data_IF_398267529329
#
_entry.id   IF_398267529329
#
_cell.length_a   1.000
_cell.length_b   1.000
_cell.length_c   1.000
_cell.angle_alpha   90.00
_cell.angle_beta   90.00
_cell.angle_gamma   90.00
#
_symmetry.space_group_name_H-M   'P 1'
#
loop_
_entity.id
_entity.type
_entity.pdbx_description
1 polymer ?
#
# COMPACT_ATOMS: atom_id res chain seq x y z
N UNK A 1 -34.28 -17.24 -26.30
CA UNK A 1 -34.62 -15.44 -26.11
C UNK A 1 -33.54 -15.85 -24.25
N UNK A 2 -32.28 -15.88 -24.46
CA UNK A 2 -31.87 -15.51 -23.17
C UNK A 2 -31.22 -14.02 -22.76
N UNK A 3 -31.00 -14.35 -21.46
CA UNK A 3 -30.78 -12.80 -21.05
C UNK A 3 -31.60 -12.07 -20.09
N UNK A 4 -32.75 -12.28 -19.51
CA UNK A 4 -33.12 -11.69 -18.46
C UNK A 4 -32.71 -11.95 -16.90
N UNK A 5 -31.33 -12.43 -17.19
CA UNK A 5 -30.23 -11.72 -16.82
C UNK A 5 -30.18 -11.76 -15.36
N UNK A 6 -29.39 -12.54 -14.59
CA UNK A 6 -28.70 -12.45 -12.99
C UNK A 6 -29.25 -11.49 -12.46
N UNK A 7 -28.80 -10.20 -13.13
CA UNK A 7 -28.72 -8.91 -12.75
C UNK A 7 -29.89 -8.64 -12.10
N UNK A 8 -31.04 -8.91 -12.50
CA UNK A 8 -32.68 -8.41 -11.99
C UNK A 8 -32.41 -9.05 -10.40
N UNK A 9 -31.84 -10.40 -10.44
CA UNK A 9 -32.01 -10.96 -9.20
C UNK A 9 -30.98 -10.13 -8.37
N UNK A 10 -30.04 -9.87 -8.05
CA UNK A 10 -29.09 -8.53 -7.45
C UNK A 10 -29.96 -7.60 -7.10
N UNK A 11 -30.46 -6.61 -8.11
CA UNK A 11 -31.14 -5.63 -8.30
C UNK A 11 -32.76 -5.43 -6.86
N UNK A 12 -33.20 -7.21 -6.53
CA UNK A 12 -33.74 -7.07 -5.59
C UNK A 12 -33.26 -7.66 -4.36
N UNK A 13 -32.19 -8.46 -4.58
CA UNK A 13 -31.58 -9.11 -3.63
C UNK A 13 -30.66 -8.02 -2.62
N UNK A 14 -30.34 -7.04 -3.29
CA UNK A 14 -29.47 -6.05 -2.41
C UNK A 14 -29.94 -4.29 -2.68
N UNK A 15 -29.63 -3.65 -1.22
CA UNK A 15 -30.20 -2.60 -1.15
C UNK A 15 -29.86 -1.24 -1.92
N UNK A 16 -29.82 -1.52 -2.80
CA UNK A 16 -29.69 -0.48 -4.46
C UNK A 16 -29.69 0.99 -3.89
N UNK A 17 -30.41 1.31 -2.98
CA UNK A 17 -30.66 2.72 -2.57
C UNK A 17 -29.58 3.04 -1.71
N UNK A 18 -29.76 2.56 -0.89
CA UNK A 18 -28.24 2.22 0.53
C UNK A 18 -26.89 2.07 -0.42
N UNK A 19 -26.67 1.65 -0.91
CA UNK A 19 -25.46 0.88 -2.08
C UNK A 19 -25.00 2.94 -2.63
N UNK A 20 -26.37 3.42 -3.20
CA UNK A 20 -26.14 4.78 -3.84
C UNK A 20 -25.89 5.42 -3.52
N UNK A 21 -26.13 5.50 -2.01
CA UNK A 21 -26.16 6.78 -0.90
C UNK A 21 -24.50 6.40 -0.58
N UNK A 22 -24.24 5.61 -0.32
CA UNK A 22 -23.04 5.28 0.23
C UNK A 22 -22.12 5.54 -0.80
N UNK A 23 -21.91 5.39 -2.12
CA UNK A 23 -21.26 5.15 -3.19
C UNK A 23 -21.10 6.55 -3.35
N UNK A 24 -22.22 7.75 -2.80
CA UNK A 24 -22.06 9.05 -3.06
C UNK A 24 -21.14 9.89 -1.75
N UNK A 25 -20.72 9.04 -0.51
CA UNK A 25 -19.68 9.08 0.39
C UNK A 25 -18.69 8.63 -0.07
N UNK A 26 -18.58 7.66 -0.62
CA UNK A 26 -17.38 6.89 -1.56
C UNK A 26 -16.98 7.46 -2.37
N UNK A 27 -16.31 8.50 -2.04
CA UNK A 27 -15.79 9.80 -3.12
C UNK A 27 -15.52 10.93 -2.41
N UNK A 28 -16.53 11.29 -1.31
CA UNK A 28 -16.47 12.53 -0.54
C UNK A 28 -15.22 13.03 0.02
N UNK A 29 -14.44 12.06 0.60
CA UNK A 29 -13.24 12.41 0.75
C UNK A 29 -12.20 12.71 -0.65
N UNK A 30 -12.48 13.67 -1.20
CA UNK A 30 -11.96 14.39 -2.45
C UNK A 30 -11.05 15.50 -1.60
N UNK A 31 -9.88 14.87 -0.93
CA UNK A 31 -8.32 14.58 -0.91
C UNK A 31 -7.96 16.25 -0.77
N UNK A 32 -9.02 16.47 0.46
CA UNK A 32 -8.31 17.57 1.32
C UNK A 32 -7.03 16.82 2.42
N UNK A 33 -5.91 15.81 1.84
CA UNK A 33 -4.54 15.00 2.31
C UNK A 33 -3.96 16.39 3.35
N UNK A 34 -4.77 16.03 4.44
CA UNK A 34 -4.40 16.88 6.08
C UNK A 34 -2.94 16.91 5.59
N UNK A 35 -1.86 17.72 5.41
CA UNK A 35 -0.33 17.76 5.51
C UNK A 35 -0.37 16.81 7.04
N UNK A 36 0.33 15.67 6.88
CA UNK A 36 0.95 15.13 8.18
C UNK A 36 1.79 15.47 8.48
N UNK A 37 2.13 16.52 9.98
CA UNK A 37 3.41 17.23 10.24
C UNK A 37 4.54 15.87 10.68
N UNK A 38 6.01 16.68 10.50
CA UNK A 38 6.59 16.07 10.78
C UNK A 38 6.53 15.62 12.76
N UNK A 39 6.78 13.82 12.69
CA UNK A 39 6.50 13.36 14.36
C UNK A 39 6.57 12.22 14.00
N UNK A 40 6.53 11.19 15.10
CA UNK A 40 6.43 10.03 15.27
C UNK A 40 5.32 9.17 15.59
N UNK A 41 4.76 8.56 14.48
CA UNK A 41 3.35 7.48 13.85
C UNK A 41 3.78 6.36 13.98
N UNK A 42 3.02 5.64 14.66
CA UNK A 42 2.98 4.61 14.38
C UNK A 42 1.98 4.07 13.31
N UNK A 43 2.26 2.81 12.77
CA UNK A 43 1.96 2.52 11.18
C UNK A 43 1.87 1.12 11.12
N UNK A 44 1.06 1.00 9.85
CA UNK A 44 1.34 -0.63 9.61
C UNK A 44 1.44 -0.64 7.75
N UNK A 45 2.18 -1.16 7.40
CA UNK A 45 2.64 -1.10 6.38
C UNK A 45 1.02 -1.92 5.54
N UNK A 46 0.22 -0.81 4.18
CA UNK A 46 -0.65 -1.92 4.02
C UNK A 46 0.02 -1.92 2.45
N UNK A 47 0.55 -1.48 1.89
CA UNK A 47 1.28 -2.48 0.48
C UNK A 47 2.12 -1.75 0.52
N UNK A 48 3.44 -2.47 -0.18
CA UNK A 48 5.03 -2.86 -0.66
C UNK A 48 4.93 -3.70 -2.30
N UNK A 49 5.42 -2.79 -3.04
CA UNK A 49 5.59 -3.10 -4.33
C UNK A 49 6.66 -2.68 -5.09
N UNK A 50 7.24 -3.52 -6.29
CA UNK A 50 8.26 -2.82 -7.43
C UNK A 50 7.40 -2.27 -8.43
N UNK A 51 7.50 -1.15 -8.82
CA UNK A 51 6.81 -0.45 -10.05
C UNK A 51 7.62 0.28 -10.55
N UNK A 52 7.39 0.86 -12.14
CA UNK A 52 7.54 1.35 -13.06
C UNK A 52 7.46 3.45 -12.48
N UNK A 53 8.55 3.91 -12.22
CA UNK A 53 8.39 5.33 -11.68
C UNK A 53 7.52 6.53 -12.92
N UNK A 54 7.33 7.47 -12.74
CA UNK A 54 6.71 8.43 -13.79
C UNK A 54 7.87 8.76 -14.45
N UNK A 55 9.19 8.26 -14.58
CA UNK A 55 10.29 8.27 -15.39
C UNK A 55 11.34 7.59 -15.84
N UNK A 56 10.21 6.34 -15.85
CA UNK A 56 10.72 4.96 -16.47
C UNK A 56 11.32 3.98 -15.78
N UNK A 57 11.75 4.62 -14.08
CA UNK A 57 12.60 3.72 -13.62
C UNK A 57 11.89 2.79 -12.84
N UNK A 58 12.73 1.48 -12.01
CA UNK A 58 11.86 0.70 -11.10
C UNK A 58 12.16 1.24 -9.83
N UNK A 59 11.34 1.16 -9.04
CA UNK A 59 11.02 2.08 -8.05
C UNK A 59 9.97 0.94 -6.70
N UNK A 60 10.26 0.82 -5.71
CA UNK A 60 10.31 0.74 -4.32
C UNK A 60 9.70 2.01 -4.13
N UNK A 61 7.77 0.82 -3.74
CA UNK A 61 6.72 2.30 -3.19
C UNK A 61 6.27 1.55 -1.78
N UNK A 62 5.99 1.58 -0.64
CA UNK A 62 5.53 1.64 0.19
C UNK A 62 4.77 2.37 0.89
N UNK A 63 3.35 2.12 1.10
CA UNK A 63 2.41 2.76 1.56
C UNK A 63 2.34 2.35 3.10
N UNK A 64 2.32 3.09 4.48
CA UNK A 64 2.55 3.12 5.65
C UNK A 64 1.16 3.97 6.17
N UNK A 65 -0.09 3.49 6.80
CA UNK A 65 -1.12 3.78 7.38
C UNK A 65 -0.84 3.74 8.93
N UNK A 66 -1.25 5.34 8.98
CA UNK A 66 -1.10 5.36 10.91
C UNK A 66 -2.15 5.14 11.25
N UNK A 67 -1.96 4.30 12.27
CA UNK A 67 -3.08 3.55 13.23
C UNK A 67 -3.81 4.50 14.26
N UNK A 68 -2.92 5.03 14.94
CA UNK A 68 -3.50 5.71 16.19
C UNK A 68 -3.67 8.04 15.76
N UNK A 69 -4.20 8.45 16.73
CA UNK A 69 -3.78 9.87 16.90
C UNK A 69 -5.09 10.96 16.07
N UNK A 70 -4.45 11.87 15.86
CA UNK A 70 -5.30 12.93 15.29
C UNK A 70 -5.48 12.29 13.85
N UNK A 71 -4.10 12.02 12.97
CA UNK A 71 -3.90 11.57 11.74
C UNK A 71 -4.13 10.31 11.37
N UNK A 72 -5.01 9.81 12.13
CA UNK A 72 -5.42 7.99 11.97
C UNK A 72 -5.80 7.90 10.51
N UNK A 73 -5.29 6.55 10.11
CA UNK A 73 -5.86 6.35 8.49
C UNK A 73 -5.25 7.64 7.46
N UNK A 74 -4.22 8.68 7.74
CA UNK A 74 -3.68 8.96 7.07
C UNK A 74 -2.56 7.73 6.37
N UNK A 75 -1.99 8.56 4.97
CA UNK A 75 -1.19 7.64 4.36
C UNK A 75 0.52 8.17 4.48
N UNK A 76 1.39 7.35 4.87
CA UNK A 76 2.70 8.25 4.46
C UNK A 76 3.30 7.14 3.23
N UNK A 77 4.38 7.37 2.50
CA UNK A 77 4.73 7.14 1.47
C UNK A 77 6.33 7.31 1.57
N UNK A 78 6.58 5.72 1.16
CA UNK A 78 8.39 5.85 0.79
C UNK A 78 8.31 5.09 -0.19
N UNK A 79 9.54 5.98 -0.92
CA UNK A 79 9.34 6.05 -2.93
C UNK A 79 10.79 5.98 -2.86
N UNK A 80 11.29 4.74 -3.34
CA UNK A 80 12.81 4.63 -3.92
C UNK A 80 13.05 4.35 -4.99
N UNK A 81 13.52 5.12 -5.72
CA UNK A 81 14.42 4.87 -7.58
C UNK A 81 15.21 3.54 -7.27
N UNK A 82 15.61 2.47 -7.61
CA UNK A 82 16.42 1.27 -7.90
C UNK A 82 17.26 1.59 -9.42
N UNK A 83 17.43 2.69 -9.76
CA UNK A 83 18.50 2.33 -10.38
C UNK A 83 19.77 2.60 -10.45
N UNK A 84 19.98 2.79 -9.40
CA UNK A 84 21.74 2.70 -8.60
C UNK A 84 21.85 1.64 -7.52
N UNK A 85 23.25 1.53 -7.46
CA UNK A 85 23.63 0.58 -6.90
C UNK A 85 22.82 1.24 -5.07
N UNK A 86 23.54 2.59 -5.12
CA UNK A 86 22.90 3.65 -3.49
C UNK A 86 21.44 3.36 -3.59
N UNK A 87 20.53 3.48 -4.61
CA UNK A 87 18.82 3.16 -4.41
C UNK A 87 18.80 2.12 -3.87
N UNK A 88 19.62 1.05 -4.38
CA UNK A 88 18.81 -0.38 -3.88
C UNK A 88 20.06 -0.60 -2.86
N UNK A 89 21.00 -0.30 -2.56
CA UNK A 89 21.43 -0.45 -0.64
C UNK A 89 20.24 0.42 -0.06
N UNK A 90 19.74 1.38 0.11
CA UNK A 90 18.63 2.30 0.47
C UNK A 90 17.60 1.14 1.03
N UNK A 91 17.10 0.37 -0.34
CA UNK A 91 16.30 -0.17 -0.55
C UNK A 91 15.81 -1.26 0.63
N UNK A 92 17.31 -2.26 0.38
CA UNK A 92 17.52 -3.55 1.44
C UNK A 92 17.70 -3.14 3.09
N UNK A 93 18.24 -2.03 3.07
CA UNK A 93 18.14 -1.17 4.25
C UNK A 93 16.71 -1.10 5.12
N UNK A 94 16.00 -0.61 4.30
CA UNK A 94 14.58 -0.39 4.54
C UNK A 94 13.75 -2.09 4.43
N UNK A 95 14.39 -3.00 3.71
CA UNK A 95 13.11 -4.28 3.58
C UNK A 95 13.96 -5.10 4.91
N UNK A 96 14.94 -4.94 4.92
CA UNK A 96 15.91 -5.60 6.40
C UNK A 96 14.97 -4.72 7.71
N UNK A 97 14.70 -3.24 7.68
CA UNK A 97 14.60 -2.97 9.25
C UNK A 97 12.95 -3.53 9.51
N UNK A 98 12.21 -4.33 8.31
CA UNK A 98 10.63 -4.63 8.78
C UNK A 98 11.16 -5.96 9.62
N UNK A 99 11.86 -6.31 9.88
CA UNK A 99 12.36 -7.82 10.22
C UNK A 99 11.71 -8.79 9.85
N UNK A 100 11.03 -8.95 8.87
CA UNK A 100 10.54 -10.13 8.78
C UNK A 100 11.28 -11.69 8.38
N UNK A 101 12.05 -11.48 9.00
CA UNK A 101 13.04 -12.91 8.82
C UNK A 101 13.71 -13.84 7.48
N UNK A 102 13.16 -12.69 6.45
CA UNK A 102 13.99 -13.23 5.12
C UNK A 102 14.94 -12.86 4.65
N UNK A 103 15.80 -13.43 4.33
CA UNK A 103 17.11 -12.71 3.63
C UNK A 103 16.97 -11.86 2.37
N UNK A 104 18.03 -10.63 2.86
CA UNK A 104 16.95 -9.38 1.57
C UNK A 104 18.49 -9.39 1.17
N UNK A 105 18.71 -10.02 0.14
CA UNK A 105 19.58 -9.90 -1.12
C UNK A 105 18.88 -9.18 -2.88
N UNK A 106 19.94 -8.46 -3.15
CA UNK A 106 19.52 -7.93 -5.00
C UNK A 106 20.43 -8.58 -5.74
N UNK A 107 19.71 -9.89 -6.93
CA UNK A 107 20.10 -10.69 -7.65
C UNK A 107 19.63 -10.21 -9.29
N UNK A 108 18.23 -9.70 -9.44
CA UNK A 108 17.48 -9.19 -10.69
C UNK A 108 16.38 -8.90 -10.26
N UNK A 109 16.04 -7.88 -11.24
CA UNK A 109 14.30 -7.10 -10.69
C UNK A 109 13.51 -8.08 -10.47
N UNK A 110 13.22 -9.02 -11.43
CA UNK A 110 12.61 -10.12 -11.27
C UNK A 110 12.28 -10.53 -9.89
N UNK A 111 13.68 -11.25 -9.53
CA UNK A 111 13.90 -11.64 -8.08
C UNK A 111 13.29 -10.99 -6.90
N UNK A 112 13.89 -9.43 -6.83
CA UNK A 112 13.73 -8.80 -5.89
C UNK A 112 11.89 -8.02 -6.08
N UNK A 113 10.77 -8.80 -7.42
CA UNK A 113 9.60 -8.26 -6.60
C UNK A 113 9.04 -9.81 -6.20
N UNK A 114 9.57 -10.50 -5.97
CA UNK A 114 9.11 -11.52 -5.87
C UNK A 114 9.66 -11.57 -3.94
N UNK A 115 10.78 -11.34 -3.66
CA UNK A 115 11.31 -10.43 -2.60
C UNK A 115 10.67 -10.07 -1.53
N UNK A 116 10.02 -8.94 -2.48
CA UNK A 116 9.21 -7.69 -1.69
C UNK A 116 7.79 -8.00 -1.59
N UNK A 117 7.19 -9.01 -2.45
CA UNK A 117 5.50 -9.18 -2.26
C UNK A 117 6.36 -10.63 -0.80
N UNK A 118 7.36 -11.47 -1.11
CA UNK A 118 7.45 -12.73 -0.15
C UNK A 118 7.75 -11.76 1.40
N UNK A 119 7.78 -10.71 1.74
CA UNK A 119 8.23 -9.69 2.87
C UNK A 119 6.96 -9.46 3.00
N UNK A 120 6.39 -8.34 2.44
CA UNK A 120 4.86 -7.86 2.60
C UNK A 120 3.84 -9.02 3.28
N UNK A 121 3.83 -9.85 2.87
CA UNK A 121 3.18 -11.16 3.37
C UNK A 121 3.35 -11.61 4.80
N UNK A 122 5.02 -11.93 4.86
CA UNK A 122 5.49 -12.65 6.26
C UNK A 122 4.89 -11.39 6.92
N UNK A 123 5.05 -9.99 7.18
CA UNK A 123 4.88 -8.52 7.68
C UNK A 123 3.29 -8.28 8.09
N UNK A 124 2.49 -8.62 7.06
CA UNK A 124 0.93 -8.08 7.07
C UNK A 124 0.21 -8.76 7.99
N UNK A 125 -0.57 -7.98 9.15
CA UNK A 125 -1.05 -8.12 10.22
C UNK A 125 -0.31 -8.43 11.21
N UNK A 126 1.02 -8.92 11.27
CA UNK A 126 1.51 -9.78 12.23
C UNK A 126 2.48 -8.43 12.77
N UNK A 127 2.62 -7.38 12.12
CA UNK A 127 3.71 -6.26 12.72
C UNK A 127 3.41 -5.05 12.71
N UNK A 128 3.52 -4.10 13.21
CA UNK A 128 3.36 -2.64 13.53
C UNK A 128 4.92 -1.32 13.77
N UNK A 129 4.68 -0.59 12.93
CA UNK A 129 6.40 -0.04 13.15
C UNK A 129 6.22 1.72 13.71
N UNK A 130 7.28 2.16 14.46
CA UNK A 130 6.94 3.54 14.48
C UNK A 130 8.16 4.21 13.23
N UNK A 131 7.49 5.13 13.38
CA UNK A 131 8.38 6.23 12.29
C UNK A 131 8.68 7.65 12.44
N UNK A 132 9.89 7.45 12.29
CA UNK A 132 10.18 9.74 12.78
C UNK A 132 10.93 10.44 11.80
#
# INVERSE_FOLDING_TARGET
>A
MVSKNIFEKFDKEFDIQGLKEDLKNVGAAEGQFKEVPFGVYEVKIEKMELVESKTGKPMLTCWMRILNGEHQNSMLFMNQVLSTAYGIHTANEFLRSLDSGIEVEFESFSQYNDLILDIHEAIDGNLEYAVE
#
